data_IF_675981433420
#
_entry.id   IF_675981433420
#
_cell.length_a   1.000
_cell.length_b   1.000
_cell.length_c   1.000
_cell.angle_alpha   90.00
_cell.angle_beta   90.00
_cell.angle_gamma   90.00
#
_symmetry.space_group_name_H-M   'P 1'
#
loop_
_entity.id
_entity.type
_entity.pdbx_description
1 polymer ?
#
# COMPACT_ATOMS: atom_id res chain seq x y z
N UNK A 1 -58.61 26.35 33.12
CA UNK A 1 -59.24 25.92 32.03
C UNK A 1 -57.81 25.89 31.13
N UNK A 2 -56.64 24.65 32.32
CA UNK A 2 -56.72 22.97 31.79
C UNK A 2 -55.72 22.57 30.79
N UNK A 3 -54.40 22.77 31.40
CA UNK A 3 -53.26 21.96 30.43
C UNK A 3 -53.54 20.67 30.21
N UNK A 4 -53.14 20.11 28.91
CA UNK A 4 -53.53 18.65 28.74
C UNK A 4 -52.10 18.36 29.35
N UNK A 5 -52.17 16.80 29.67
CA UNK A 5 -51.11 15.77 30.35
C UNK A 5 -49.98 15.74 29.26
N UNK A 6 -48.91 15.08 29.36
CA UNK A 6 -47.74 14.49 28.78
C UNK A 6 -47.63 13.17 29.15
N UNK A 7 -48.61 12.18 28.07
CA UNK A 7 -48.23 10.81 27.98
C UNK A 7 -48.55 10.43 26.62
N UNK A 8 -47.15 9.77 26.12
CA UNK A 8 -47.73 8.67 25.58
C UNK A 8 -47.96 8.02 24.43
N UNK A 9 -48.16 8.40 23.26
CA UNK A 9 -48.49 8.05 22.06
C UNK A 9 -47.06 7.64 21.33
N UNK A 10 -47.70 6.14 20.70
CA UNK A 10 -46.64 5.05 19.86
C UNK A 10 -45.71 5.81 18.61
N UNK A 11 -44.44 6.55 18.98
CA UNK A 11 -43.61 6.62 18.02
C UNK A 11 -43.51 5.89 16.58
N UNK A 12 -43.43 6.50 15.69
CA UNK A 12 -43.51 6.19 14.29
C UNK A 12 -42.21 4.81 14.43
N UNK A 13 -42.15 3.81 13.27
CA UNK A 13 -41.07 2.65 13.37
C UNK A 13 -40.05 3.00 12.58
N UNK A 14 -39.45 3.40 13.54
CA UNK A 14 -37.87 3.32 12.87
C UNK A 14 -37.49 2.87 11.59
N UNK A 15 -37.44 3.40 10.77
CA UNK A 15 -36.98 2.77 9.26
C UNK A 15 -35.10 2.11 10.22
N UNK A 16 -35.32 0.49 9.80
CA UNK A 16 -33.88 -0.41 10.34
C UNK A 16 -33.55 0.02 9.04
N UNK A 17 -32.03 0.97 9.64
CA UNK A 17 -31.01 0.99 8.93
C UNK A 17 -30.62 -0.45 8.38
N UNK A 18 -30.31 -0.70 7.21
CA UNK A 18 -29.45 -2.05 7.05
C UNK A 18 -27.64 -2.15 7.76
N UNK A 19 -27.99 -2.27 9.03
CA UNK A 19 -26.39 -2.84 9.55
C UNK A 19 -25.83 -3.85 8.27
N UNK A 20 -25.26 -3.29 7.13
CA UNK A 20 -24.42 -4.26 6.21
C UNK A 20 -22.52 -3.66 6.44
N UNK A 21 -22.54 -3.87 8.09
CA UNK A 21 -21.41 -3.90 8.60
C UNK A 21 -20.40 -5.07 7.19
N UNK A 22 -19.09 -4.70 7.34
CA UNK A 22 -18.24 -5.14 6.28
C UNK A 22 -18.58 -5.65 5.09
N UNK A 23 -18.76 -4.33 4.37
CA UNK A 23 -17.49 -4.25 3.29
C UNK A 23 -16.38 -3.45 3.42
N UNK A 24 -15.90 -4.68 2.67
CA UNK A 24 -14.37 -3.96 2.73
C UNK A 24 -13.38 -3.88 3.14
N UNK A 25 -12.71 -4.67 4.43
CA UNK A 25 -11.78 -4.30 5.24
C UNK A 25 -10.42 -5.69 4.80
N UNK A 26 -10.80 -6.36 4.00
CA UNK A 26 -10.16 -7.22 3.62
C UNK A 26 -9.89 -7.80 2.11
N UNK A 27 -9.40 -6.59 1.53
CA UNK A 27 -8.63 -7.02 0.05
C UNK A 27 -7.43 -6.72 0.73
N UNK A 28 -6.46 -8.17 0.31
CA UNK A 28 -5.27 -7.84 -0.11
C UNK A 28 -5.12 -6.94 -0.94
N UNK A 29 -4.27 -5.83 -1.01
CA UNK A 29 -3.61 -5.06 -2.15
C UNK A 29 -3.19 -6.30 -2.72
N UNK A 30 -2.92 -6.46 -4.03
CA UNK A 30 -2.56 -6.95 -5.00
C UNK A 30 -1.00 -5.49 -5.36
N UNK A 31 -0.08 -6.17 -4.63
CA UNK A 31 1.48 -6.44 -4.38
C UNK A 31 1.60 -5.53 -5.83
N UNK A 32 1.45 -4.85 -6.97
CA UNK A 32 1.45 -4.41 -8.38
C UNK A 32 2.97 -4.88 -8.29
N UNK A 33 3.25 -5.70 -8.60
CA UNK A 33 4.73 -6.02 -8.94
C UNK A 33 4.52 -6.06 -10.17
N UNK A 34 4.85 -4.66 -10.61
CA UNK A 34 5.20 -4.14 -11.96
C UNK A 34 5.91 -5.17 -12.50
N UNK A 35 5.47 -6.35 -13.54
CA UNK A 35 6.24 -7.14 -14.25
C UNK A 35 6.88 -6.60 -14.82
N UNK A 36 8.40 -6.65 -14.63
CA UNK A 36 9.86 -5.65 -15.44
C UNK A 36 9.38 -5.78 -17.21
N UNK A 37 9.12 -4.36 -17.29
CA UNK A 37 8.56 -4.90 -19.18
C UNK A 37 9.72 -4.78 -19.55
N UNK A 38 10.26 -5.84 -19.86
CA UNK A 38 11.24 -5.69 -21.04
C UNK A 38 12.77 -6.11 -21.50
N UNK A 39 13.40 -6.05 -19.95
CA UNK A 39 14.78 -6.05 -20.03
C UNK A 39 14.42 -8.27 -20.03
N UNK A 40 15.52 -8.61 -21.22
CA UNK A 40 15.78 -9.76 -21.07
C UNK A 40 15.70 -10.47 -19.96
N UNK A 41 15.34 -11.90 -19.84
CA UNK A 41 15.18 -12.64 -18.74
C UNK A 41 16.46 -13.36 -18.26
N UNK A 42 17.07 -12.09 -18.17
CA UNK A 42 18.56 -12.58 -17.28
C UNK A 42 18.07 -12.60 -15.63
N UNK A 43 18.55 -13.63 -15.44
CA UNK A 43 18.32 -14.12 -14.09
C UNK A 43 17.90 -13.07 -13.07
N UNK A 44 17.32 -13.15 -12.35
CA UNK A 44 17.61 -11.98 -11.08
C UNK A 44 18.93 -12.58 -10.11
N UNK A 45 18.97 -14.09 -9.83
CA UNK A 45 20.07 -14.26 -9.72
C UNK A 45 21.57 -13.64 -10.28
N UNK A 46 21.88 -13.42 -11.54
CA UNK A 46 22.48 -13.07 -12.33
C UNK A 46 22.82 -11.81 -11.96
N UNK A 47 21.64 -10.85 -11.93
CA UNK A 47 21.26 -9.90 -12.08
C UNK A 47 22.63 -9.03 -10.68
N UNK A 48 21.93 -9.69 -9.67
CA UNK A 48 22.40 -9.62 -8.00
C UNK A 48 23.76 -10.09 -7.76
N UNK A 49 24.12 -11.10 -9.05
CA UNK A 49 25.53 -11.67 -8.88
C UNK A 49 26.64 -9.94 -9.58
N UNK A 50 26.16 -9.22 -10.52
CA UNK A 50 26.48 -8.44 -11.24
C UNK A 50 26.62 -7.58 -10.22
N UNK A 51 25.66 -7.39 -9.46
CA UNK A 51 25.83 -5.72 -8.11
C UNK A 51 26.30 -6.47 -7.58
N UNK A 52 26.26 -7.40 -6.62
CA UNK A 52 27.75 -7.82 -5.97
C UNK A 52 29.31 -7.58 -6.16
N UNK A 53 29.20 -7.38 -7.97
CA UNK A 53 30.47 -7.40 -8.40
C UNK A 53 30.79 -5.90 -9.08
N UNK A 54 29.70 -4.86 -8.19
CA UNK A 54 30.31 -3.22 -8.38
C UNK A 54 29.31 -2.79 -10.25
N UNK A 55 28.47 -3.80 -10.64
CA UNK A 55 27.82 -3.17 -11.81
C UNK A 55 27.05 -2.76 -11.91
N UNK A 56 26.81 -1.14 -12.14
CA UNK A 56 26.21 -0.39 -12.16
C UNK A 56 24.66 0.03 -13.16
N UNK A 57 24.92 -0.72 -13.96
CA UNK A 57 24.26 -1.28 -15.14
C UNK A 57 23.44 -2.36 -14.55
N UNK A 58 23.44 -3.37 -13.96
CA UNK A 58 23.02 -4.21 -13.57
C UNK A 58 22.20 -3.64 -12.19
N UNK A 59 22.95 -3.01 -11.45
CA UNK A 59 22.17 -2.06 -10.15
C UNK A 59 21.24 -1.37 -10.53
N UNK A 60 21.30 -0.37 -11.72
CA UNK A 60 20.07 0.10 -12.30
C UNK A 60 18.85 -0.57 -12.70
N UNK A 61 19.22 -1.87 -13.51
CA UNK A 61 18.06 -2.64 -13.58
C UNK A 61 17.41 -3.21 -12.44
N UNK A 62 17.97 -3.25 -11.40
CA UNK A 62 17.49 -3.86 -10.22
C UNK A 62 16.75 -2.65 -9.11
N UNK A 63 17.42 -1.49 -9.47
CA UNK A 63 16.66 -0.03 -8.89
C UNK A 63 15.51 0.38 -9.56
N UNK A 64 15.21 0.16 -10.90
CA UNK A 64 13.84 0.04 -11.82
C UNK A 64 13.01 -0.75 -11.28
N UNK A 65 13.43 -1.43 -10.79
CA UNK A 65 12.34 -3.10 -10.79
C UNK A 65 11.72 -2.91 -9.04
N UNK A 66 13.16 -2.86 -7.93
CA UNK A 66 12.76 -2.42 -6.67
C UNK A 66 12.31 -1.69 -6.37
N UNK A 67 13.26 -0.39 -6.20
CA UNK A 67 12.39 0.92 -6.07
C UNK A 67 10.71 1.30 -5.83
N UNK A 68 10.10 1.08 -7.03
CA UNK A 68 9.06 1.60 -6.70
C UNK A 68 8.09 0.66 -5.85
N UNK A 69 8.32 -0.57 -5.27
CA UNK A 69 7.92 -1.29 -4.28
C UNK A 69 8.51 -1.12 -2.95
N UNK A 70 9.58 -0.91 -3.17
CA UNK A 70 10.10 -0.84 -1.86
C UNK A 70 9.59 0.39 -1.29
N UNK A 71 9.32 1.92 -2.09
CA UNK A 71 8.50 2.83 -1.90
C UNK A 71 7.17 2.44 -1.52
N UNK A 72 6.70 2.02 -2.15
CA UNK A 72 4.96 1.70 -2.46
C UNK A 72 4.74 0.68 -0.59
N UNK A 73 5.88 0.20 -0.56
CA UNK A 73 5.50 -0.91 1.17
C UNK A 73 6.12 0.33 1.88
N UNK A 74 6.86 0.89 2.16
CA UNK A 74 7.71 1.85 3.04
C UNK A 74 5.90 3.07 3.19
N UNK A 75 5.56 3.36 2.34
CA UNK A 75 4.77 4.44 2.13
C UNK A 75 3.61 3.97 2.73
N UNK A 76 3.13 2.73 2.91
CA UNK A 76 2.12 1.78 3.39
C UNK A 76 2.31 2.00 5.05
N UNK A 77 3.38 1.92 5.23
CA UNK A 77 4.34 1.72 7.02
C UNK A 77 4.29 3.16 7.54
N UNK A 78 5.14 4.40 6.75
CA UNK A 78 5.29 5.25 7.40
C UNK A 78 3.91 6.22 7.53
N UNK A 79 3.34 6.30 6.69
CA UNK A 79 2.32 6.92 5.76
C UNK A 79 3.29 8.55 5.95
N UNK A 80 3.65 8.65 5.56
CA UNK A 80 4.21 10.31 5.50
C UNK A 80 5.27 9.93 4.16
N UNK A 81 4.80 11.30 2.91
CA UNK A 81 5.48 10.59 1.81
C UNK A 81 7.23 11.00 1.26
N UNK A 82 7.22 12.20 2.39
CA UNK A 82 8.78 12.40 2.81
C UNK A 82 9.66 11.68 3.49
N UNK A 83 9.43 11.21 4.60
CA UNK A 83 9.85 10.60 5.44
C UNK A 83 10.35 8.91 4.56
N UNK A 84 9.39 8.35 3.69
CA UNK A 84 9.35 7.17 3.14
C UNK A 84 10.23 7.60 1.63
N UNK A 85 9.86 8.57 1.19
CA UNK A 85 11.20 8.65 -0.08
C UNK A 85 12.67 8.21 0.63
N UNK A 86 12.80 8.72 1.64
CA UNK A 86 14.02 8.82 2.27
C UNK A 86 14.28 7.91 2.76
N UNK A 87 13.63 6.97 3.41
CA UNK A 87 13.81 5.22 3.97
C UNK A 87 14.16 4.51 2.51
N UNK A 88 13.29 4.88 0.94
CA UNK A 88 13.95 4.20 0.11
C UNK A 88 15.14 4.26 -0.50
N UNK A 89 15.35 5.64 -0.43
CA UNK A 89 17.03 5.76 -1.06
C UNK A 89 18.02 5.26 0.16
N UNK A 90 18.15 4.86 1.56
CA UNK A 90 18.71 4.29 2.60
C UNK A 90 19.09 3.22 1.96
N UNK A 91 17.44 2.61 1.51
CA UNK A 91 17.69 1.20 1.46
C UNK A 91 18.07 0.41 0.04
N UNK A 92 18.00 1.31 -0.66
CA UNK A 92 18.70 1.23 -2.33
C UNK A 92 20.48 1.79 -2.03
N UNK A 93 20.90 2.64 -1.18
CA UNK A 93 22.34 2.54 -0.80
C UNK A 93 22.93 1.52 0.06
N UNK A 94 22.45 0.83 0.78
CA UNK A 94 22.38 -0.45 1.51
C UNK A 94 22.47 -1.50 0.39
N UNK A 95 21.96 -1.47 -0.51
CA UNK A 95 21.54 -2.67 -1.87
C UNK A 95 22.66 -2.22 -2.32
N UNK A 96 23.35 -1.10 -2.81
CA UNK A 96 24.92 -1.21 -3.68
C UNK A 96 26.12 -1.89 -3.38
#
# INVERSE_FOLDING_TARGET
>A
MDAPPPDGGPRPPLRLLPTGGAAQVNQPTPFGVGRPSGAGRDDITDVMQRVAHGDKQAFSTLYDALAPLVFGIVLKVVRDRAQSEEVTQEVMIELW
#
